data_IF_712390812912
#
_entry.id   IF_712390812912
#
_cell.length_a   1.000
_cell.length_b   1.000
_cell.length_c   1.000
_cell.angle_alpha   90.00
_cell.angle_beta   90.00
_cell.angle_gamma   90.00
#
_symmetry.space_group_name_H-M   'P 1'
#
loop_
_entity.id
_entity.type
_entity.pdbx_description
1 polymer ?
#
# COMPACT_ATOMS: atom_id res chain seq x y z
N UNK A 1 -8.34 -9.54 -66.69
CA UNK A 1 -7.51 -9.62 -65.90
C UNK A 1 -7.76 -9.04 -64.55
N UNK A 2 -7.56 -9.47 -63.44
CA UNK A 2 -7.70 -9.17 -62.25
C UNK A 2 -6.00 -9.66 -61.34
N UNK A 3 -5.84 -8.83 -60.64
CA UNK A 3 -4.53 -8.87 -59.72
C UNK A 3 -5.05 -9.36 -58.38
N UNK A 4 -4.79 -10.74 -58.48
CA UNK A 4 -4.84 -11.16 -56.96
C UNK A 4 -3.44 -10.38 -55.81
N UNK A 5 -4.36 -9.83 -55.08
CA UNK A 5 -3.81 -9.24 -53.81
C UNK A 5 -2.98 -9.79 -52.68
N UNK A 6 -1.87 -10.40 -52.99
CA UNK A 6 -0.75 -11.11 -51.87
C UNK A 6 -1.14 -10.95 -50.37
N UNK A 7 -1.82 -11.60 -49.88
CA UNK A 7 -2.31 -11.97 -48.44
C UNK A 7 -0.94 -11.56 -47.58
N UNK A 8 -0.43 -11.01 -46.79
CA UNK A 8 0.60 -10.72 -45.45
C UNK A 8 0.19 -11.64 -44.70
N UNK A 9 0.51 -12.64 -44.66
CA UNK A 9 0.71 -13.69 -43.77
C UNK A 9 1.18 -13.56 -42.18
N UNK A 10 0.01 -12.76 -41.17
CA UNK A 10 0.21 -12.96 -40.24
C UNK A 10 1.07 -14.02 -39.32
N UNK A 11 2.44 -14.31 -38.75
CA UNK A 11 2.96 -15.29 -38.09
C UNK A 11 2.46 -15.41 -36.69
N UNK A 12 2.21 -16.84 -36.56
CA UNK A 12 2.01 -17.09 -34.94
C UNK A 12 2.63 -16.70 -33.84
N UNK A 13 1.63 -15.41 -32.74
CA UNK A 13 2.35 -14.80 -31.89
C UNK A 13 2.46 -16.21 -31.12
N UNK A 14 3.62 -16.27 -30.23
CA UNK A 14 3.92 -16.93 -29.29
C UNK A 14 3.03 -17.31 -27.78
N UNK A 15 2.77 -18.36 -28.16
CA UNK A 15 0.94 -18.39 -26.83
C UNK A 15 2.16 -18.91 -25.18
N UNK A 16 3.40 -18.67 -25.29
CA UNK A 16 4.33 -18.65 -24.28
C UNK A 16 4.33 -17.45 -23.31
N UNK A 17 4.43 -16.20 -24.20
CA UNK A 17 4.48 -14.69 -23.80
C UNK A 17 3.04 -14.59 -22.71
N UNK A 18 1.95 -14.62 -23.41
CA UNK A 18 0.51 -14.62 -22.78
C UNK A 18 0.50 -15.53 -21.52
N UNK A 19 0.72 -16.68 -21.32
CA UNK A 19 0.61 -18.01 -20.21
C UNK A 19 1.62 -17.13 -19.22
N UNK A 20 2.50 -16.72 -19.60
CA UNK A 20 4.08 -15.93 -18.98
C UNK A 20 3.45 -14.83 -17.97
N UNK A 21 2.95 -13.91 -19.14
CA UNK A 21 1.93 -12.95 -18.38
C UNK A 21 0.82 -13.20 -17.52
N UNK A 22 -0.07 -13.86 -17.69
CA UNK A 22 -1.28 -14.64 -17.30
C UNK A 22 -1.13 -14.67 -15.65
N UNK A 23 0.12 -15.86 -15.46
CA UNK A 23 0.57 -16.58 -13.96
C UNK A 23 1.51 -15.20 -13.39
N UNK A 24 1.77 -14.44 -13.81
CA UNK A 24 2.36 -13.03 -13.11
C UNK A 24 1.37 -12.35 -12.55
N UNK A 25 0.70 -11.62 -13.69
CA UNK A 25 -0.75 -10.77 -12.87
C UNK A 25 -1.69 -12.16 -12.31
N UNK A 26 -1.93 -13.44 -11.97
CA UNK A 26 -2.39 -14.08 -10.98
C UNK A 26 -1.46 -14.21 -9.44
N UNK A 27 -0.29 -14.16 -9.64
CA UNK A 27 0.47 -13.99 -8.54
C UNK A 27 0.37 -12.81 -7.93
N UNK A 28 0.56 -11.83 -8.86
CA UNK A 28 0.14 -10.61 -7.92
C UNK A 28 -1.80 -10.11 -7.22
N UNK A 29 -2.69 -10.70 -7.92
CA UNK A 29 -3.65 -10.67 -7.77
C UNK A 29 -3.91 -11.42 -6.23
N UNK A 30 -3.39 -12.89 -6.20
CA UNK A 30 -3.23 -13.75 -4.57
C UNK A 30 -2.06 -13.38 -3.63
N UNK A 31 -1.10 -12.60 -4.13
CA UNK A 31 0.26 -12.73 -3.43
C UNK A 31 0.19 -11.45 -2.66
N UNK A 32 -0.93 -10.51 -2.77
CA UNK A 32 -1.06 -9.60 -1.48
C UNK A 32 -1.64 -9.45 -0.70
N UNK A 33 -0.71 -9.93 0.34
CA UNK A 33 -1.50 -9.27 1.88
C UNK A 33 -1.02 -8.01 2.03
N UNK A 34 -2.07 -6.98 1.88
CA UNK A 34 -2.32 -5.73 2.31
C UNK A 34 -1.58 -6.00 3.48
N UNK A 35 -1.63 -5.98 4.61
CA UNK A 35 -0.91 -5.81 6.22
C UNK A 35 -0.81 -4.66 6.78
N UNK A 36 -1.93 -4.04 6.55
CA UNK A 36 -2.37 -2.38 7.41
C UNK A 36 -2.97 -3.08 8.90
N UNK A 37 -1.86 -3.28 9.50
CA UNK A 37 -2.17 -4.22 10.85
C UNK A 37 -2.99 -2.57 11.73
N UNK A 38 -4.61 -2.37 12.13
CA UNK A 38 -4.21 -1.27 12.85
C UNK A 38 -3.53 -1.21 14.39
N UNK A 39 -3.41 -0.41 15.15
CA UNK A 39 -2.54 -0.45 16.58
C UNK A 39 -3.66 -0.71 17.13
N UNK A 40 -3.04 -1.97 18.09
CA UNK A 40 -3.89 -2.91 19.19
C UNK A 40 -4.12 -1.62 20.15
N UNK A 41 -5.23 -1.89 21.00
CA UNK A 41 -5.65 -0.83 22.07
C UNK A 41 -4.75 -0.89 23.36
N UNK A 42 -4.42 -0.07 24.29
CA UNK A 42 -3.66 0.28 24.63
C UNK A 42 -2.09 0.96 24.13
N UNK A 43 -2.59 1.01 22.69
CA UNK A 43 -1.64 1.33 22.22
C UNK A 43 -1.10 3.54 22.42
N UNK A 44 -0.05 3.54 22.81
CA UNK A 44 0.28 5.40 23.01
C UNK A 44 0.98 5.16 21.81
N UNK A 45 0.25 6.57 20.84
CA UNK A 45 1.13 7.48 20.09
C UNK A 45 1.16 8.82 20.19
N UNK A 46 2.33 8.71 20.39
CA UNK A 46 3.08 10.16 21.16
C UNK A 46 3.32 11.02 19.57
N UNK A 47 3.24 12.28 19.73
CA UNK A 47 4.00 13.58 18.55
C UNK A 47 4.18 14.70 19.07
N UNK A 48 5.29 14.30 18.77
CA UNK A 48 6.45 15.57 19.21
C UNK A 48 7.47 16.61 18.00
N UNK A 49 7.13 17.39 17.74
CA UNK A 49 7.24 18.12 16.71
C UNK A 49 8.94 19.20 17.33
N UNK A 50 9.62 19.31 16.56
CA UNK A 50 11.03 20.32 16.67
C UNK A 50 11.59 21.51 15.59
N UNK A 51 11.52 22.27 15.32
CA UNK A 51 12.47 23.72 14.40
C UNK A 51 13.43 24.39 15.13
N UNK A 52 14.74 24.72 14.18
CA UNK A 52 15.64 25.10 13.95
C UNK A 52 16.11 26.79 13.58
N UNK A 53 16.08 27.43 14.86
CA UNK A 53 16.35 28.62 14.33
C UNK A 53 17.72 29.46 14.69
N UNK A 54 18.36 30.13 14.04
CA UNK A 54 19.43 31.39 14.61
C UNK A 54 18.78 32.47 15.54
N UNK A 55 19.26 32.19 16.44
CA UNK A 55 19.83 33.86 17.59
C UNK A 55 19.87 34.70 16.92
N UNK A 56 20.01 35.81 17.97
CA UNK A 56 20.85 37.63 16.95
C UNK A 56 22.31 37.08 16.77
N UNK A 57 22.99 36.15 17.54
CA UNK A 57 24.52 35.89 17.47
C UNK A 57 24.84 34.69 16.70
N UNK A 58 23.90 34.32 15.65
CA UNK A 58 24.05 33.50 14.63
C UNK A 58 24.50 32.48 14.86
N UNK A 59 23.93 31.95 16.41
CA UNK A 59 24.27 30.48 16.86
C UNK A 59 22.80 29.63 16.62
N UNK A 60 22.80 28.42 15.94
CA UNK A 60 21.43 27.55 15.37
C UNK A 60 20.86 26.99 17.21
N UNK A 61 19.77 27.01 17.00
CA UNK A 61 18.80 26.78 18.62
C UNK A 61 17.92 25.88 17.85
N UNK A 62 17.79 24.50 18.07
CA UNK A 62 16.25 23.70 18.38
C UNK A 62 15.17 24.42 19.39
N UNK A 63 14.38 24.24 18.90
CA UNK A 63 12.79 24.70 19.52
C UNK A 63 11.86 22.87 19.37
N UNK A 64 11.69 22.76 20.74
CA UNK A 64 11.07 21.38 20.57
C UNK A 64 9.52 21.51 21.24
N UNK A 65 8.68 21.25 20.55
CA UNK A 65 7.15 21.13 21.41
C UNK A 65 6.90 20.14 22.54
N UNK A 66 5.98 19.97 23.35
CA UNK A 66 5.47 19.51 24.21
C UNK A 66 4.97 18.40 23.42
N UNK A 67 5.32 16.93 23.89
CA UNK A 67 4.67 15.78 23.58
C UNK A 67 3.06 15.58 24.27
N UNK A 68 3.01 15.39 22.84
CA UNK A 68 0.91 15.26 23.14
C UNK A 68 0.90 13.40 22.67
N UNK A 69 0.37 12.71 23.68
CA UNK A 69 -0.34 11.42 23.81
C UNK A 69 -1.84 11.15 23.93
N UNK A 70 -1.92 10.05 22.67
CA UNK A 70 -3.06 9.55 22.33
C UNK A 70 -3.06 8.18 22.54
N UNK A 71 -4.10 7.86 23.44
CA UNK A 71 -4.10 6.47 23.80
C UNK A 71 -5.40 5.85 22.54
N UNK A 72 -4.77 4.53 21.76
CA UNK A 72 -6.00 4.06 20.97
C UNK A 72 -6.96 3.32 22.43
N UNK A 73 -8.01 3.54 21.89
CA UNK A 73 -9.01 2.62 23.03
C UNK A 73 -9.85 2.01 22.28
N UNK A 74 -9.91 0.58 22.90
CA UNK A 74 -11.44 -0.81 22.12
C UNK A 74 -12.39 0.17 22.52
N UNK A 75 -13.27 0.73 21.66
CA UNK A 75 -14.47 1.25 21.31
C UNK A 75 -15.57 0.01 20.95
N UNK A 76 -15.16 -1.16 20.93
CA UNK A 76 -16.26 -2.42 20.43
C UNK A 76 -15.34 -3.39 19.63
N UNK A 77 -15.92 -4.94 19.33
CA UNK A 77 -15.07 -5.96 19.46
C UNK A 77 -16.41 -6.83 18.43
N UNK A 78 -15.90 -7.43 17.75
CA UNK A 78 -16.97 -8.43 17.02
C UNK A 78 -16.25 -9.90 16.80
N UNK A 79 -17.13 -11.14 17.20
CA UNK A 79 -16.58 -12.37 16.93
C UNK A 79 -16.74 -12.47 15.51
N UNK A 80 -16.44 -12.69 14.62
CA UNK A 80 -16.23 -13.16 13.13
C UNK A 80 -16.00 -14.65 13.18
N UNK A 81 -17.49 -15.48 13.48
CA UNK A 81 -17.40 -16.95 13.32
C UNK A 81 -17.98 -17.24 11.98
N UNK A 82 -18.18 -18.05 11.37
CA UNK A 82 -18.25 -18.41 10.18
C UNK A 82 -19.52 -19.03 10.13
N UNK A 83 -20.79 -18.52 11.09
CA UNK A 83 -22.16 -18.80 11.02
C UNK A 83 -22.50 -17.60 10.51
N UNK A 84 -23.32 -16.90 9.81
CA UNK A 84 -24.39 -15.96 9.47
C UNK A 84 -25.62 -16.34 10.96
N UNK A 85 -25.55 -16.20 11.97
CA UNK A 85 -26.43 -15.79 12.50
C UNK A 85 -27.52 -15.00 12.06
N UNK A 86 -28.86 -15.37 11.60
CA UNK A 86 -29.63 -14.91 10.92
C UNK A 86 -30.39 -13.79 12.31
#
# INVERSE_FOLDING_TARGET
MIPTLSARRAGPVPRTLWAGAAALTLSFLFGSDALAAAPPANTIIGNQASATYLDPNGASQLATSNLVQTTVQQVGSFNLDGRTTV
#
